data_IF_116908766704
#
_entry.id   IF_116908766704
#
_cell.length_a   1.000
_cell.length_b   1.000
_cell.length_c   1.000
_cell.angle_alpha   90.00
_cell.angle_beta   90.00
_cell.angle_gamma   90.00
#
_symmetry.space_group_name_H-M   'P 1'
#
loop_
_entity.id
_entity.type
_entity.pdbx_description
1 polymer ?
#
# COMPACT_ATOMS: atom_id res chain seq x y z
N UNK A 1 -18.38 20.86 36.53
CA UNK A 1 -18.82 19.27 35.58
C UNK A 1 -17.50 18.60 35.23
N UNK A 2 -17.08 17.56 35.24
CA UNK A 2 -16.14 17.08 34.61
C UNK A 2 -16.12 16.57 33.31
N UNK A 3 -15.48 17.72 32.49
CA UNK A 3 -14.89 17.01 31.38
C UNK A 3 -14.46 15.74 31.21
N UNK A 4 -15.58 14.53 30.49
CA UNK A 4 -14.93 13.32 29.61
C UNK A 4 -13.73 12.94 29.45
N UNK A 5 -12.67 12.54 30.45
CA UNK A 5 -11.14 12.22 29.86
C UNK A 5 -11.39 11.60 28.83
N UNK A 6 -10.81 12.32 27.52
CA UNK A 6 -10.40 11.88 26.29
C UNK A 6 -9.74 11.08 26.55
N UNK A 7 -10.68 9.05 26.29
CA UNK A 7 -10.39 8.33 26.19
C UNK A 7 -8.47 8.12 25.27
N UNK A 8 -7.12 7.72 25.54
CA UNK A 8 -6.22 7.75 25.09
C UNK A 8 -6.29 7.25 23.83
N UNK A 9 -5.89 7.74 22.49
CA UNK A 9 -6.61 6.95 20.69
C UNK A 9 -6.05 5.33 21.24
N UNK A 10 -6.85 3.88 20.88
CA UNK A 10 -6.54 2.85 20.48
C UNK A 10 -5.98 2.68 19.24
N UNK A 11 -6.19 3.90 18.21
CA UNK A 11 -5.72 3.88 16.73
C UNK A 11 -4.72 4.61 16.45
N UNK A 12 -3.57 3.83 15.60
CA UNK A 12 -2.82 4.91 14.83
C UNK A 12 -2.93 5.04 13.29
N UNK A 13 -3.19 5.90 12.74
CA UNK A 13 -3.88 6.15 11.12
C UNK A 13 -1.93 6.12 10.28
N UNK A 14 -1.52 5.35 10.01
CA UNK A 14 -0.31 5.73 8.93
C UNK A 14 -0.84 5.66 7.36
N UNK A 15 -0.55 6.99 7.13
CA UNK A 15 -0.62 7.54 5.74
C UNK A 15 0.45 7.44 4.83
N UNK A 16 0.71 6.54 3.61
CA UNK A 16 1.64 6.30 2.89
C UNK A 16 1.22 6.26 1.56
N UNK A 17 2.78 6.74 0.86
CA UNK A 17 2.28 7.11 -0.86
C UNK A 17 2.16 6.22 -1.35
N UNK A 18 1.10 6.13 -2.43
CA UNK A 18 1.01 4.75 -3.37
C UNK A 18 1.61 4.40 -4.56
N UNK A 19 0.89 5.92 -5.33
CA UNK A 19 1.11 6.23 -6.54
C UNK A 19 1.63 7.06 -7.32
N UNK A 20 0.76 8.05 -6.61
CA UNK A 20 0.62 9.88 -6.66
C UNK A 20 0.60 10.90 -5.32
N UNK A 21 0.96 11.63 -5.83
CA UNK A 21 1.26 12.75 -4.30
C UNK A 21 -0.92 13.86 -4.67
N UNK A 22 -1.09 14.03 -6.03
CA UNK A 22 -1.81 14.68 -6.37
C UNK A 22 -3.13 14.42 -5.54
N UNK A 23 -3.38 13.53 -4.93
CA UNK A 23 -4.86 13.33 -4.15
C UNK A 23 -4.70 13.61 -2.79
N UNK A 24 -3.35 13.78 -2.16
CA UNK A 24 -3.34 13.85 -1.14
C UNK A 24 -4.15 15.17 0.28
N UNK A 25 -4.77 15.88 -0.39
CA UNK A 25 -5.24 16.68 0.19
C UNK A 25 -7.03 16.21 0.25
N UNK A 26 -7.18 15.72 -0.85
CA UNK A 26 -8.37 15.48 -0.74
C UNK A 26 -8.67 14.21 0.23
N UNK A 27 -7.98 13.19 0.43
CA UNK A 27 -7.27 12.08 1.19
C UNK A 27 -7.08 12.29 3.06
N UNK A 28 -6.11 13.45 2.80
CA UNK A 28 -6.08 14.09 4.17
C UNK A 28 -7.10 14.76 5.02
N UNK A 29 -7.73 15.46 4.18
CA UNK A 29 -9.43 16.39 4.39
C UNK A 29 -10.23 15.56 4.96
N UNK A 30 -10.63 14.16 4.20
CA UNK A 30 -11.38 13.12 4.02
C UNK A 30 -11.44 12.52 5.63
N UNK A 31 -10.29 11.83 6.07
CA UNK A 31 -9.91 11.41 7.05
C UNK A 31 -10.30 12.03 7.85
N UNK A 32 -10.10 13.41 8.46
CA UNK A 32 -10.11 14.96 9.63
C UNK A 32 -11.75 14.87 9.56
N UNK A 33 -12.42 14.59 8.13
CA UNK A 33 -14.07 14.83 8.20
C UNK A 33 -14.79 14.04 8.60
N UNK A 34 -14.19 12.99 8.57
CA UNK A 34 -15.30 11.76 8.64
C UNK A 34 -14.86 10.82 9.58
N UNK A 35 -13.42 11.30 10.71
CA UNK A 35 -13.15 9.99 11.71
C UNK A 35 -13.60 10.91 13.02
N UNK A 36 -14.61 10.29 13.61
CA UNK A 36 -14.98 10.73 14.82
C UNK A 36 -14.53 10.14 16.28
N UNK A 37 -13.71 8.89 15.59
CA UNK A 37 -12.86 7.87 16.81
C UNK A 37 -11.22 8.44 16.94
N UNK A 38 -11.24 8.77 18.26
CA UNK A 38 -10.29 8.98 18.56
C UNK A 38 -8.98 7.91 17.85
N UNK A 39 -8.09 8.49 17.18
CA UNK A 39 -6.88 8.56 16.15
C UNK A 39 -5.74 9.37 16.76
N UNK A 40 -4.43 8.52 16.36
CA UNK A 40 -3.02 9.01 16.71
C UNK A 40 -2.84 9.56 14.82
N UNK A 41 -2.33 10.09 13.99
CA UNK A 41 -1.94 10.02 12.67
C UNK A 41 -0.76 10.14 12.31
N UNK A 42 0.45 9.05 11.80
CA UNK A 42 1.91 9.08 11.10
C UNK A 42 1.01 9.90 9.82
N UNK A 43 1.91 10.64 8.86
CA UNK A 43 1.95 10.59 7.68
C UNK A 43 3.10 10.32 7.24
N UNK A 44 3.66 9.52 5.93
CA UNK A 44 4.92 9.50 6.12
C UNK A 44 4.91 10.37 4.39
N UNK A 45 5.78 11.04 4.16
CA UNK A 45 5.60 11.45 2.85
C UNK A 45 7.03 11.56 2.09
N UNK A 46 7.35 10.26 1.23
CA UNK A 46 8.21 10.11 0.72
C UNK A 46 8.91 10.61 -0.81
N UNK A 47 9.34 12.00 -0.27
CA UNK A 47 9.62 13.25 -1.23
C UNK A 47 8.43 13.81 -2.22
N UNK A 48 7.25 13.92 -1.84
CA UNK A 48 6.34 15.20 -2.77
C UNK A 48 6.45 15.61 -3.36
N UNK A 49 6.03 16.56 -4.26
CA UNK A 49 6.36 17.57 -4.76
C UNK A 49 6.00 19.38 -3.73
N UNK A 50 7.19 20.21 -3.96
CA UNK A 50 6.97 21.57 -2.81
C UNK A 50 5.86 21.82 -2.73
N UNK A 51 4.94 22.10 -3.47
CA UNK A 51 3.18 22.40 -3.14
C UNK A 51 2.93 21.33 -2.15
N UNK A 52 2.57 19.93 -2.50
CA UNK A 52 2.04 18.97 -1.83
C UNK A 52 3.08 18.63 -0.03
N UNK A 53 4.08 19.25 0.14
CA UNK A 53 5.03 19.14 1.31
C UNK A 53 4.59 20.58 1.69
N UNK A 54 4.49 21.79 1.62
CA UNK A 54 3.89 22.83 2.13
C UNK A 54 2.72 22.73 2.76
N UNK A 55 1.82 21.85 2.00
CA UNK A 55 0.70 21.99 2.78
C UNK A 55 0.63 20.97 3.71
N UNK A 56 1.15 19.40 3.39
CA UNK A 56 1.56 18.72 4.99
C UNK A 56 2.05 19.09 6.02
N UNK A 57 3.23 19.78 5.97
CA UNK A 57 3.86 20.84 6.99
C UNK A 57 2.81 21.92 7.33
N UNK A 58 2.02 22.84 6.67
CA UNK A 58 1.13 23.04 7.53
C UNK A 58 0.02 22.41 8.34
N UNK A 59 -0.58 21.69 7.44
CA UNK A 59 -1.54 20.39 8.27
C UNK A 59 -1.01 19.87 9.59
N UNK A 60 0.13 19.26 9.37
CA UNK A 60 1.01 18.76 10.46
C UNK A 60 0.82 19.49 11.70
N UNK A 61 0.95 20.48 11.85
CA UNK A 61 1.55 22.12 12.55
C UNK A 61 -0.12 22.13 13.12
N UNK A 62 -1.14 22.40 12.20
CA UNK A 62 -2.47 22.94 12.46
C UNK A 62 -3.22 21.67 13.59
N UNK A 63 -3.18 20.58 12.77
CA UNK A 63 -3.94 19.55 13.18
C UNK A 63 -3.01 17.84 14.74
N UNK A 64 -1.99 18.51 14.61
CA UNK A 64 -0.80 18.10 15.55
C UNK A 64 0.01 16.58 14.81
N UNK A 65 -0.62 16.21 13.92
CA UNK A 65 -0.01 14.96 13.59
C UNK A 65 1.54 14.37 13.16
N UNK A 66 1.97 13.45 13.51
CA UNK A 66 3.70 13.16 13.07
C UNK A 66 3.47 13.12 11.68
N UNK A 67 4.56 14.35 10.74
CA UNK A 67 5.10 14.12 9.51
C UNK A 67 5.96 13.74 9.57
N UNK A 68 6.42 12.00 8.97
CA UNK A 68 7.80 11.35 8.19
C UNK A 68 8.16 12.27 7.42
N UNK A 69 9.44 12.87 6.73
CA UNK A 69 9.57 12.88 5.30
C UNK A 69 10.96 12.32 5.15
N UNK A 70 10.95 12.33 3.29
CA UNK A 70 12.54 11.87 3.28
C UNK A 70 12.44 12.54 2.13
N UNK A 71 13.75 12.69 1.60
CA UNK A 71 14.59 13.71 0.10
C UNK A 71 14.40 12.24 -1.30
N UNK A 72 13.74 11.09 -0.78
CA UNK A 72 13.80 9.92 -1.60
C UNK A 72 12.51 9.45 -1.48
N UNK A 73 12.09 9.12 -2.92
CA UNK A 73 11.09 8.35 -3.02
C UNK A 73 11.14 6.82 -1.62
N UNK A 74 9.88 6.40 -1.83
CA UNK A 74 9.78 5.07 -0.76
C UNK A 74 9.54 3.98 -1.19
N UNK A 75 9.61 2.68 -1.34
CA UNK A 75 9.02 1.69 -1.48
C UNK A 75 7.61 1.63 -0.51
N UNK A 76 6.42 0.99 -0.96
CA UNK A 76 4.85 1.07 0.31
C UNK A 76 5.22 0.76 1.18
N UNK A 77 5.57 -0.49 1.47
CA UNK A 77 6.37 -0.86 2.53
C UNK A 77 7.44 -0.71 3.41
N UNK A 78 8.47 0.37 2.93
CA UNK A 78 9.30 1.21 3.81
C UNK A 78 8.78 2.31 4.36
N UNK A 79 7.24 2.77 3.25
CA UNK A 79 7.04 3.51 4.00
C UNK A 79 6.41 3.41 5.14
N UNK A 80 5.18 2.27 5.02
CA UNK A 80 4.66 2.00 6.00
C UNK A 80 5.43 1.34 7.36
N UNK A 81 6.56 0.98 7.00
CA UNK A 81 7.84 0.49 8.45
C UNK A 81 8.29 1.87 8.92
N UNK A 82 8.34 3.16 8.38
CA UNK A 82 8.65 4.31 8.91
C UNK A 82 7.61 4.46 9.90
N UNK A 83 6.60 4.59 9.86
CA UNK A 83 5.25 4.91 10.77
C UNK A 83 5.34 3.53 11.51
N UNK A 84 5.29 2.41 11.17
CA UNK A 84 4.94 1.42 11.92
C UNK A 84 5.98 1.29 13.38
N UNK A 85 7.21 1.76 13.06
CA UNK A 85 8.24 2.23 14.47
C UNK A 85 7.91 2.74 15.44
N UNK A 86 7.13 3.69 15.09
CA UNK A 86 6.31 4.75 15.87
C UNK A 86 4.83 4.35 16.63
N UNK A 87 4.40 3.43 16.28
CA UNK A 87 3.54 3.06 16.75
C UNK A 87 3.07 2.65 17.96
N UNK A 88 2.18 2.92 19.01
CA UNK A 88 2.04 2.95 20.27
C UNK A 88 0.66 2.24 20.48
N UNK A 89 0.09 2.17 19.76
CA UNK A 89 -1.33 1.53 19.83
C UNK A 89 -1.59 0.11 19.62
N UNK A 90 -2.55 -0.12 20.14
CA UNK A 90 -3.45 -1.35 20.20
C UNK A 90 -3.59 -2.02 18.74
N UNK A 91 -4.13 -0.74 17.90
CA UNK A 91 -4.25 -1.14 16.33
C UNK A 91 -3.08 -0.32 15.81
N UNK A 92 -3.04 -0.43 14.94
CA UNK A 92 -2.57 0.46 13.21
C UNK A 92 -3.62 0.31 12.13
N UNK A 93 -4.04 1.05 11.40
CA UNK A 93 -4.53 1.52 9.74
C UNK A 93 -3.29 1.29 9.50
N UNK A 94 -3.48 0.63 7.97
CA UNK A 94 -2.36 1.07 6.94
C UNK A 94 -3.45 1.67 6.07
N UNK A 95 -2.88 3.07 5.58
CA UNK A 95 -4.49 3.53 4.52
C UNK A 95 -3.37 4.25 3.47
N UNK A 96 -3.41 4.01 2.04
CA UNK A 96 -2.19 4.79 1.10
C UNK A 96 -2.91 6.16 1.05
N UNK A 97 -2.38 6.97 0.62
CA UNK A 97 -2.33 8.59 0.22
C UNK A 97 -3.22 9.01 -0.55
N UNK A 98 -4.04 8.17 -1.59
CA UNK A 98 -4.88 8.12 -2.33
C UNK A 98 -6.40 7.90 -1.73
N UNK A 99 -6.95 7.51 -0.90
CA UNK A 99 -7.67 7.33 -0.64
C UNK A 99 -8.76 8.09 0.87
N UNK A 100 -10.00 7.87 -0.18
CA UNK A 100 -11.27 8.70 0.49
C UNK A 100 -12.40 8.06 1.70
N UNK A 101 -12.91 8.33 2.82
CA UNK A 101 -13.41 7.42 3.81
C UNK A 101 -14.83 8.29 3.72
N UNK A 102 -15.69 7.36 4.50
CA UNK A 102 -17.02 7.77 4.54
C UNK A 102 -17.57 7.82 6.25
N UNK A 103 -18.34 8.59 6.56
CA UNK A 103 -18.50 8.59 7.63
C UNK A 103 -18.72 6.51 9.18
N UNK A 104 -17.97 7.58 10.28
CA UNK A 104 -18.08 5.97 10.97
C UNK A 104 -17.33 4.79 10.46
N UNK A 105 -16.49 4.88 9.49
CA UNK A 105 -15.35 3.84 8.99
C UNK A 105 -14.62 3.74 9.92
N UNK A 106 -13.85 4.23 10.66
CA UNK A 106 -12.66 3.83 11.65
C UNK A 106 -13.81 2.69 12.85
N UNK A 107 -14.64 3.76 13.40
CA UNK A 107 -15.15 3.20 14.86
C UNK A 107 -15.79 1.52 14.20
N UNK A 108 -16.38 1.16 12.87
CA UNK A 108 -17.00 0.28 12.16
C UNK A 108 -15.84 -1.02 12.34
N UNK A 109 -14.62 -0.50 11.75
CA UNK A 109 -13.23 -1.69 11.51
C UNK A 109 -13.07 -1.65 13.18
N UNK A 110 -13.10 -0.52 14.18
CA UNK A 110 -13.00 -0.93 15.41
C UNK A 110 -13.52 -1.97 15.84
N UNK A 111 -14.82 -1.92 16.27
CA UNK A 111 -15.95 -2.24 16.33
C UNK A 111 -15.66 -4.35 16.01
N UNK A 112 -15.65 -4.54 14.58
CA UNK A 112 -15.26 -5.62 14.18
C UNK A 112 -14.84 -6.56 14.43
N UNK A 113 -13.06 -5.85 14.92
CA UNK A 113 -11.73 -6.49 14.98
C UNK A 113 -12.31 -6.59 16.81
N UNK A 114 -12.74 -5.42 17.46
CA UNK A 114 -13.40 -6.28 18.77
C UNK A 114 -13.94 -7.50 19.19
N UNK A 115 -15.06 -7.42 18.34
CA UNK A 115 -15.92 -8.72 18.26
C UNK A 115 -15.72 -10.15 17.89
N UNK A 116 -15.19 -9.35 16.87
CA UNK A 116 -14.53 -10.94 16.41
C UNK A 116 -13.27 -11.74 16.44
N UNK A 117 -12.44 -10.69 17.57
CA UNK A 117 -10.68 -11.31 17.85
C UNK A 117 -10.29 -10.96 16.17
N UNK A 118 -10.38 -10.42 15.52
CA UNK A 118 -9.70 -10.33 13.90
C UNK A 118 -8.35 -9.80 14.18
N UNK A 119 -7.30 -10.19 13.75
CA UNK A 119 -5.97 -9.60 13.41
C UNK A 119 -6.26 -8.80 12.56
N UNK A 120 -6.78 -9.03 11.24
CA UNK A 120 -6.64 -7.71 10.15
C UNK A 120 -8.56 -7.61 9.99
N UNK A 121 -8.92 -6.23 9.52
CA UNK A 121 -10.30 -6.26 9.36
C UNK A 121 -10.09 -5.05 8.02
N UNK A 122 -10.46 -5.67 7.02
CA UNK A 122 -10.48 -4.72 5.69
C UNK A 122 -12.02 -4.43 5.34
N UNK A 123 -11.78 -2.61 5.16
CA UNK A 123 -13.45 -2.11 4.72
C UNK A 123 -13.54 -2.85 3.31
N UNK A 124 -15.16 -2.57 2.79
CA UNK A 124 -15.58 -2.76 1.52
C UNK A 124 -14.25 -1.66 0.96
N UNK A 125 -13.64 -2.04 0.26
CA UNK A 125 -12.70 -0.91 -0.70
C UNK A 125 -13.07 -0.64 -1.81
N UNK A 126 -13.77 0.29 -2.11
CA UNK A 126 -14.34 1.12 -3.75
C UNK A 126 -13.07 0.94 -4.61
N UNK A 127 -13.27 1.69 -5.50
CA UNK A 127 -12.18 2.46 -6.46
C UNK A 127 -12.91 3.14 -7.65
N UNK A 128 -12.27 4.61 -8.16
CA UNK A 128 -12.52 5.71 -8.66
C UNK A 128 -13.64 6.52 -8.52
N UNK A 129 -14.01 7.40 -9.55
CA UNK A 129 -15.43 8.14 -9.33
C UNK A 129 -16.09 7.74 -10.43
N UNK A 130 -17.68 7.80 -9.63
CA UNK A 130 -17.87 9.04 -8.49
C UNK A 130 -17.34 7.73 -6.89
N UNK A 131 -17.14 8.45 -5.72
CA UNK A 131 -16.81 7.87 -4.61
C UNK A 131 -17.64 6.69 -4.10
N UNK A 132 -17.26 5.27 -3.67
CA UNK A 132 -18.39 4.17 -2.93
C UNK A 132 -19.19 3.86 -4.06
N UNK A 133 -18.72 3.87 -5.12
CA UNK A 133 -19.81 3.30 -6.29
C UNK A 133 -19.66 2.04 -6.90
N UNK A 134 -18.29 1.69 -7.01
CA UNK A 134 -17.49 0.58 -7.90
C UNK A 134 -16.55 0.10 -6.61
N UNK A 135 -16.94 -1.47 -6.54
CA UNK A 135 -16.04 -2.16 -6.03
C UNK A 135 -14.64 -2.44 -6.59
N UNK A 136 -14.17 -2.34 -6.22
CA UNK A 136 -12.54 -3.01 -6.14
C UNK A 136 -12.37 -4.47 -5.03
N UNK A 137 -12.47 -4.26 -4.11
CA UNK A 137 -12.16 -5.53 -2.83
C UNK A 137 -13.40 -6.10 -1.65
N UNK A 138 -13.73 -6.88 -2.08
CA UNK A 138 -14.97 -7.16 -0.82
C UNK A 138 -14.20 -8.59 -0.41
N UNK A 139 -12.89 -8.48 0.32
CA UNK A 139 -12.20 -9.72 0.95
C UNK A 139 -11.55 -10.05 -0.59
N UNK A 140 -11.19 -11.71 -0.45
CA UNK A 140 -11.06 -12.35 -1.02
C UNK A 140 -10.02 -13.53 -0.49
N UNK A 141 -9.48 -13.93 -1.18
CA UNK A 141 -8.29 -15.37 -1.02
C UNK A 141 -7.00 -15.12 -1.02
N UNK A 142 -5.85 -15.30 -0.36
CA UNK A 142 -4.29 -15.55 -0.38
C UNK A 142 -3.69 -16.66 -0.21
N UNK A 143 -2.68 -17.60 -0.42
CA UNK A 143 -2.40 -18.54 0.03
C UNK A 143 -1.87 -19.18 -1.16
N UNK A 144 -1.08 -20.20 -0.30
CA UNK A 144 0.20 -21.16 -1.22
C UNK A 144 -0.49 -22.89 -1.32
N UNK A 145 -1.19 -22.81 -2.79
CA UNK A 145 -1.35 -24.32 -3.01
C UNK A 145 -0.52 -25.24 -3.69
N UNK A 146 -0.44 -26.39 -2.51
CA UNK A 146 0.39 -27.37 -3.03
C UNK A 146 -0.56 -28.59 -3.69
N UNK A 147 0.26 -28.78 -5.10
CA UNK A 147 -0.52 -29.51 -6.19
C UNK A 147 0.77 -30.62 -6.13
N UNK A 148 0.68 -31.90 -5.82
CA UNK A 148 1.24 -32.89 -6.41
C UNK A 148 0.90 -34.16 -7.41
N UNK A 149 1.56 -34.08 -8.51
CA UNK A 149 1.23 -34.65 -9.63
C UNK A 149 2.36 -35.93 -10.24
N UNK A 150 2.11 -37.12 -9.75
CA UNK A 150 3.43 -38.30 -9.52
C UNK A 150 4.57 -37.61 -8.91
N UNK A 151 5.79 -37.40 -8.82
CA UNK A 151 6.87 -37.14 -8.49
C UNK A 151 7.52 -35.50 -8.50
N UNK A 152 6.14 -34.85 -8.87
CA UNK A 152 6.91 -33.07 -9.13
C UNK A 152 5.51 -32.58 -8.20
N UNK A 153 6.13 -32.09 -7.26
CA UNK A 153 5.55 -31.06 -5.99
C UNK A 153 5.50 -29.48 -6.90
N UNK A 154 4.61 -29.26 -6.66
CA UNK A 154 4.51 -27.58 -7.17
C UNK A 154 3.44 -26.23 -6.24
N UNK A 155 4.48 -25.01 -5.57
CA UNK A 155 3.80 -24.38 -4.87
C UNK A 155 3.33 -23.38 -6.03
N UNK A 156 1.94 -23.44 -5.77
CA UNK A 156 1.23 -21.90 -6.55
C UNK A 156 0.63 -20.51 -5.52
N UNK A 157 0.78 -19.48 -6.12
CA UNK A 157 0.25 -19.09 -5.29
C UNK A 157 -1.49 -18.64 -5.00
N UNK A 158 -2.04 -18.79 -4.38
CA UNK A 158 -3.39 -17.96 -4.57
C UNK A 158 -3.48 -16.60 -4.30
N UNK A 159 -4.18 -16.05 -5.64
CA UNK A 159 -4.53 -14.50 -5.18
C UNK A 159 -5.89 -14.48 -5.43
N UNK A 160 -7.28 -14.28 -4.83
CA UNK A 160 -8.46 -13.97 -5.66
C UNK A 160 -8.99 -13.08 -4.92
N UNK A 161 -9.35 -11.53 -5.65
CA UNK A 161 -10.18 -10.49 -5.07
C UNK A 161 -11.54 -10.72 -5.50
N UNK A 162 -12.61 -10.66 -4.32
CA UNK A 162 -13.91 -10.96 -4.49
C UNK A 162 -14.64 -9.40 -5.18
N UNK A 163 -15.97 -9.48 -5.95
CA UNK A 163 -16.67 -9.15 -6.08
C UNK A 163 -16.10 -7.20 -7.20
N UNK A 164 -14.81 -7.80 -7.17
CA UNK A 164 -13.96 -6.39 -8.47
C UNK A 164 -15.27 -6.33 -9.51
N UNK A 165 -14.86 -4.97 -10.02
CA UNK A 165 -15.84 -4.24 -10.55
C UNK A 165 -17.85 -4.25 -10.43
N UNK A 166 -17.68 -4.96 -9.52
CA UNK A 166 -19.42 -4.58 -9.10
C UNK A 166 -19.88 -3.29 -9.03
N UNK A 167 -20.95 -2.85 -9.38
CA UNK A 167 -21.56 -1.62 -8.30
C UNK A 167 -21.95 -1.92 -6.81
N UNK A 168 -21.54 -1.00 -6.15
CA UNK A 168 -22.24 -1.09 -4.24
C UNK A 168 -23.29 -1.23 -4.51
N UNK A 169 -24.41 -0.48 -5.43
CA UNK A 169 -25.59 -0.98 -4.57
C UNK A 169 -25.99 -2.40 -4.80
N UNK A 170 -25.97 -2.78 -5.63
CA UNK A 170 -26.44 -4.28 -6.21
C UNK A 170 -26.00 -5.15 -5.20
N UNK A 171 -24.93 -5.07 -4.10
CA UNK A 171 -23.64 -6.07 -3.75
C UNK A 171 -24.22 -5.84 -2.42
N UNK A 172 -24.26 -5.03 -1.99
CA UNK A 172 -23.97 -3.84 -0.77
C UNK A 172 -25.20 -4.81 0.31
N UNK A 173 -26.42 -4.90 -0.51
CA UNK A 173 -27.37 -5.65 0.73
C UNK A 173 -27.10 -7.05 0.44
N UNK A 174 -26.00 -7.50 0.21
CA UNK A 174 -25.69 -9.20 0.10
C UNK A 174 -24.47 -9.48 0.98
N UNK A 175 -23.97 -8.48 1.33
CA UNK A 175 -22.60 -8.86 1.52
C UNK A 175 -22.91 -8.39 3.23
N UNK A 176 -21.75 -9.66 4.20
CA UNK A 176 -22.25 -9.54 5.62
C UNK A 176 -20.49 -9.56 6.11
N UNK A 177 -20.38 -9.17 7.42
CA UNK A 177 -19.06 -9.49 8.12
C UNK A 177 -18.56 -10.97 7.96
N UNK A 178 -17.67 -11.15 7.49
CA UNK A 178 -17.40 -12.48 7.35
C UNK A 178 -16.00 -12.69 7.66
N UNK A 179 -15.32 -13.54 7.60
CA UNK A 179 -14.06 -14.46 7.32
C UNK A 179 -13.49 -14.33 6.22
N UNK A 180 -12.37 -13.66 5.50
CA UNK A 180 -11.80 -13.89 4.32
C UNK A 180 -9.93 -13.94 4.41
N UNK A 181 -9.91 -14.01 3.31
CA UNK A 181 -8.12 -14.56 3.42
C UNK A 181 -7.34 -13.20 2.80
N UNK A 182 -8.03 -12.29 1.92
CA UNK A 182 -7.07 -11.21 1.68
C UNK A 182 -7.62 -10.06 2.42
N UNK A 183 -6.87 -8.86 2.86
CA UNK A 183 -7.02 -7.36 2.43
C UNK A 183 -6.31 -6.79 1.95
N UNK A 184 -6.44 -5.56 1.50
CA UNK A 184 -5.52 -4.61 0.78
C UNK A 184 -5.21 -3.33 1.33
N UNK A 185 -3.61 -3.23 1.21
CA UNK A 185 -3.38 -1.60 1.58
C UNK A 185 -3.94 -0.64 1.65
N UNK A 186 -4.75 -0.31 0.43
CA UNK A 186 -5.25 0.91 0.42
C UNK A 186 -6.28 1.65 1.53
N UNK A 187 -6.68 0.32 2.65
CA UNK A 187 -7.13 0.61 3.58
C UNK A 187 -7.22 -0.70 4.81
N UNK A 188 -6.51 -1.05 5.33
CA UNK A 188 -7.14 -2.51 6.59
C UNK A 188 -6.70 -1.54 7.90
N UNK A 189 -7.41 -2.49 9.08
CA UNK A 189 -7.07 -2.22 10.67
C UNK A 189 -6.38 -3.58 11.07
N UNK A 190 -5.38 -3.33 11.56
CA UNK A 190 -4.37 -4.51 12.02
C UNK A 190 -4.14 -4.39 13.41
N UNK A 191 -4.68 -5.68 14.11
CA UNK A 191 -3.77 -5.41 16.04
C UNK A 191 -2.51 -5.31 15.53
N UNK A 192 -2.06 -4.50 16.48
CA UNK A 192 -0.45 -4.32 16.65
C UNK A 192 0.55 -5.14 16.99
N UNK A 193 -0.16 -6.24 18.20
CA UNK A 193 0.83 -7.03 18.62
C UNK A 193 1.47 -8.13 17.91
N UNK A 194 0.65 -8.61 16.09
CA UNK A 194 0.71 -9.28 15.34
C UNK A 194 2.29 -8.72 15.00
N UNK A 195 2.74 -7.87 14.90
CA UNK A 195 4.20 -7.87 14.39
C UNK A 195 5.21 -8.18 15.57
N UNK A 196 4.92 -8.46 16.72
CA UNK A 196 5.85 -9.48 17.45
C UNK A 196 6.15 -10.66 16.96
N UNK A 197 4.91 -11.31 16.84
CA UNK A 197 5.51 -12.48 15.74
C UNK A 197 5.67 -12.66 14.41
N UNK A 198 5.86 -11.47 13.42
CA UNK A 198 5.85 -11.78 12.32
C UNK A 198 6.62 -10.60 11.83
N UNK A 199 7.29 -9.50 12.46
CA UNK A 199 8.05 -8.40 12.26
C UNK A 199 7.64 -7.64 11.29
N UNK A 200 8.55 -6.76 11.23
CA UNK A 200 8.55 -5.49 10.12
C UNK A 200 7.59 -6.39 8.61
N UNK A 201 7.34 -5.65 8.21
CA UNK A 201 6.96 -5.25 6.10
C UNK A 201 7.67 -5.79 5.61
N UNK A 202 7.88 -6.69 4.97
CA UNK A 202 8.86 -6.98 3.97
C UNK A 202 9.11 -6.09 2.80
N UNK A 203 10.28 -5.30 3.46
CA UNK A 203 10.69 -4.23 2.10
C UNK A 203 11.34 -4.53 0.44
N UNK A 204 11.10 -5.91 0.73
CA UNK A 204 11.96 -6.84 -0.41
C UNK A 204 10.91 -6.71 -1.54
N UNK A 205 9.50 -6.68 -0.94
CA UNK A 205 8.11 -6.33 -1.85
C UNK A 205 8.06 -4.76 -2.03
N UNK A 206 8.68 -4.19 -3.15
CA UNK A 206 9.04 -3.10 -3.42
C UNK A 206 7.07 -2.63 -3.91
N UNK A 207 6.77 -3.12 -4.72
CA UNK A 207 5.55 -2.52 -5.50
C UNK A 207 4.38 -3.37 -5.46
N UNK A 208 4.33 -4.87 -5.35
CA UNK A 208 2.87 -5.78 -5.83
C UNK A 208 3.43 -6.70 -4.36
N UNK A 209 2.46 -7.45 -4.54
CA UNK A 209 2.24 -8.52 -3.70
C UNK A 209 2.32 -8.33 -1.89
N UNK A 210 2.53 -7.15 -1.48
CA UNK A 210 2.52 -6.96 -0.07
C UNK A 210 1.69 -7.43 0.57
N UNK A 211 0.43 -7.11 0.41
CA UNK A 211 -0.95 -7.24 1.13
C UNK A 211 -0.99 -8.78 1.19
N UNK A 212 -0.35 -9.19 0.17
CA UNK A 212 -0.59 -10.73 -0.17
C UNK A 212 0.20 -11.72 0.61
N UNK A 213 1.38 -11.00 1.07
CA UNK A 213 2.45 -11.49 1.68
C UNK A 213 2.14 -11.51 3.40
N UNK A 214 1.37 -10.08 3.60
CA UNK A 214 1.11 -9.61 4.77
C UNK A 214 -0.16 -10.61 5.26
N UNK A 215 -0.74 -11.20 4.33
CA UNK A 215 -2.21 -12.18 4.97
C UNK A 215 -2.17 -13.05 5.02
N UNK A 216 -0.76 -13.83 4.26
CA UNK A 216 -0.14 -15.26 4.63
C UNK A 216 0.45 -15.19 5.73
N UNK A 217 1.45 -14.03 6.20
CA UNK A 217 2.10 -14.31 7.44
C UNK A 217 1.07 -14.04 8.71
N UNK A 218 0.10 -13.42 8.71
CA UNK A 218 -1.39 -13.56 9.89
C UNK A 218 -1.96 -15.08 9.50
N UNK A 219 -2.61 -15.21 8.74
CA UNK A 219 -2.60 -17.08 8.48
C UNK A 219 -1.98 -17.94 9.24
N UNK A 220 -0.83 -17.86 8.94
CA UNK A 220 0.56 -18.58 9.15
C UNK A 220 0.75 -18.58 10.95
N UNK A 221 0.47 -16.94 11.29
CA UNK A 221 0.62 -17.20 12.73
C UNK A 221 -0.63 -17.22 13.74
N UNK A 222 -1.51 -17.78 12.77
CA UNK A 222 -2.84 -18.13 13.63
C UNK A 222 -3.70 -17.19 13.99
N UNK A 223 -3.67 -15.63 12.76
CA UNK A 223 -4.58 -14.75 12.97
C UNK A 223 -5.43 -14.90 11.98
N UNK A 224 -6.41 -13.62 12.29
CA UNK A 224 -7.00 -13.83 10.94
C UNK A 224 -8.01 -12.67 10.86
N UNK A 225 -8.54 -12.71 8.92
CA UNK A 225 -8.48 -11.83 8.34
C UNK A 225 -9.75 -11.77 8.05
N UNK A 226 -10.80 -10.24 8.31
CA UNK A 226 -11.88 -10.10 8.38
C UNK A 226 -12.35 -9.17 7.77
N UNK A 227 -13.41 -9.22 6.47
CA UNK A 227 -14.39 -8.11 5.20
C UNK A 227 -15.30 -7.40 6.47
N UNK A 228 -15.32 -6.19 6.54
CA UNK A 228 -16.32 -5.55 7.52
C UNK A 228 -17.08 -4.16 6.41
N UNK A 229 -18.17 -4.61 5.49
CA UNK A 229 -18.71 -4.07 4.23
C UNK A 229 -19.69 -3.05 4.39
N UNK A 230 -19.94 -2.73 6.34
CA UNK A 230 -20.64 -1.41 6.88
C UNK A 230 -19.67 -0.34 6.50
N UNK A 231 -18.13 -0.80 6.71
CA UNK A 231 -16.85 0.32 5.80
C UNK A 231 -16.77 0.41 5.05
N UNK A 232 -16.84 1.79 4.53
CA UNK A 232 -16.47 1.80 3.08
C UNK A 232 -15.37 2.79 2.84
N UNK A 233 -14.58 2.87 1.64
CA UNK A 233 -13.23 3.79 1.59
C UNK A 233 -13.16 3.44 -0.05
N UNK A 234 -12.91 4.25 -0.61
CA UNK A 234 -12.44 4.62 -1.86
C UNK A 234 -11.49 5.44 -2.63
N UNK A 235 -10.63 4.30 -2.57
CA UNK A 235 -8.98 4.30 -3.55
C UNK A 235 -9.29 5.29 -4.80
N UNK A 236 -8.58 6.50 -4.98
CA UNK A 236 -8.97 6.93 -6.55
C UNK A 236 -7.52 6.85 -7.47
N UNK A 237 -7.38 5.95 -7.89
CA UNK A 237 -5.72 5.65 -8.67
C UNK A 237 -5.95 6.54 -9.82
N UNK A 238 -4.70 7.09 -10.34
CA UNK A 238 -4.85 7.97 -11.46
C UNK A 238 -5.13 7.01 -12.61
N UNK A 239 -5.52 8.02 -13.89
CA UNK A 239 -5.11 9.21 -14.51
C UNK A 239 -6.62 10.22 -14.12
N UNK A 240 -6.42 10.92 -14.00
CA UNK A 240 -5.19 12.30 -14.78
C UNK A 240 -4.27 12.06 -13.55
N UNK A 241 -3.07 12.43 -14.03
CA UNK A 241 -1.89 11.94 -13.31
C UNK A 241 -1.22 13.58 -13.40
N UNK A 242 -1.07 14.08 -12.78
CA UNK A 242 -0.13 15.61 -12.63
C UNK A 242 1.44 15.26 -13.36
N UNK A 243 1.80 16.43 -13.37
CA UNK A 243 3.51 16.02 -14.40
C UNK A 243 3.91 15.69 -13.06
N UNK A 244 3.85 16.49 -12.15
CA UNK A 244 4.55 16.16 -10.46
C UNK A 244 4.52 14.95 -10.07
N UNK A 245 3.70 14.30 -10.42
CA UNK A 245 3.23 12.77 -10.09
C UNK A 245 3.95 11.76 -11.08
N UNK A 246 4.14 12.21 -12.30
CA UNK A 246 4.89 10.99 -13.27
C UNK A 246 6.44 10.69 -12.56
N UNK A 247 7.03 11.08 -12.42
CA UNK A 247 8.24 10.73 -11.93
C UNK A 247 8.40 9.43 -10.93
N UNK A 248 7.45 9.57 -9.97
CA UNK A 248 7.44 8.77 -8.43
C UNK A 248 6.75 7.80 -9.14
N UNK A 249 5.40 7.87 -9.97
CA UNK A 249 4.31 6.97 -10.72
C UNK A 249 5.80 6.07 -11.92
N UNK A 250 6.39 6.30 -12.46
CA UNK A 250 7.41 5.79 -13.16
C UNK A 250 7.57 4.61 -12.70
N UNK A 251 8.96 5.39 -11.10
CA UNK A 251 9.50 4.52 -10.86
C UNK A 251 8.75 3.02 -10.10
N UNK A 252 7.52 3.82 -9.11
CA UNK A 252 6.72 3.29 -8.34
C UNK A 252 6.27 1.99 -9.23
N UNK A 253 6.17 2.11 -10.76
CA UNK A 253 5.66 0.70 -11.14
C UNK A 253 6.41 0.62 -12.32
N UNK A 254 7.74 0.44 -11.75
CA UNK A 254 8.91 0.33 -12.52
C UNK A 254 9.11 -1.53 -12.78
N UNK A 255 9.56 -1.74 -13.96
CA UNK A 255 9.85 -2.85 -14.35
C UNK A 255 10.78 -4.02 -12.85
N UNK A 256 11.78 -2.57 -12.28
CA UNK A 256 12.90 -3.03 -11.72
C UNK A 256 12.31 -3.55 -10.51
N UNK A 257 11.19 -3.00 -9.91
CA UNK A 257 10.81 -3.08 -8.85
C UNK A 257 9.21 -4.01 -8.91
N UNK A 258 9.10 -4.27 -10.02
CA UNK A 258 8.10 -5.43 -10.32
C UNK A 258 8.45 -6.59 -10.24
N UNK A 259 9.54 -6.69 -10.94
CA UNK A 259 10.76 -7.92 -11.34
C UNK A 259 10.96 -8.51 -9.77
N UNK A 260 11.45 -7.58 -8.97
CA UNK A 260 12.03 -7.62 -7.65
C UNK A 260 11.16 -8.13 -6.76
N UNK A 261 9.85 -7.77 -6.85
CA UNK A 261 8.48 -8.14 -5.68
C UNK A 261 8.24 -9.14 -5.98
N UNK A 262 8.17 -9.39 -7.12
CA UNK A 262 7.83 -11.28 -7.57
C UNK A 262 9.05 -12.11 -7.46
N UNK A 263 10.41 -11.68 -7.64
CA UNK A 263 10.98 -12.97 -7.25
C UNK A 263 10.92 -12.62 -5.82
N UNK A 264 11.25 -11.80 -4.59
CA UNK A 264 10.94 -12.15 -3.71
C UNK A 264 10.00 -12.52 -2.90
N UNK A 265 8.91 -12.99 -3.57
CA UNK A 265 7.85 -13.44 -3.46
C UNK A 265 7.85 -14.90 -3.52
N UNK A 266 8.22 -15.49 -4.36
CA UNK A 266 8.72 -16.38 -4.91
C UNK A 266 9.69 -17.34 -4.37
N UNK A 267 10.61 -16.45 -3.63
CA UNK A 267 11.66 -17.32 -2.95
C UNK A 267 11.71 -17.35 -1.17
N UNK A 268 10.29 -16.35 -1.10
CA UNK A 268 9.94 -16.46 0.47
C UNK A 268 9.23 -17.54 0.45
N UNK A 269 8.25 -17.84 -0.44
CA UNK A 269 7.39 -18.74 -0.02
C UNK A 269 7.40 -20.01 -1.10
N UNK A 270 8.97 -20.29 -1.79
CA UNK A 270 9.09 -21.18 -2.70
C UNK A 270 8.22 -21.63 -3.35
N UNK A 271 7.49 -20.92 -4.28
CA UNK A 271 6.57 -20.95 -4.93
C UNK A 271 7.52 -21.27 -6.04
N UNK A 272 6.75 -22.00 -7.08
CA UNK A 272 7.30 -22.79 -8.20
C UNK A 272 7.17 -21.81 -9.19
N UNK A 273 8.36 -21.08 -10.23
CA UNK A 273 8.62 -20.87 -11.02
C UNK A 273 7.64 -21.06 -12.57
N UNK A 274 6.12 -21.17 -12.53
CA UNK A 274 5.57 -21.51 -13.22
C UNK A 274 4.95 -20.83 -14.30
N UNK A 275 4.05 -20.60 -15.36
CA UNK A 275 3.22 -19.96 -16.17
C UNK A 275 2.14 -18.75 -15.64
N UNK A 276 2.22 -18.30 -14.52
CA UNK A 276 1.89 -17.49 -13.44
C UNK A 276 3.05 -16.40 -13.63
N UNK A 277 4.28 -17.03 -13.13
CA UNK A 277 5.50 -15.81 -12.85
C UNK A 277 5.80 -15.20 -14.15
N UNK A 278 5.81 -16.62 -15.25
CA UNK A 278 5.90 -16.19 -16.86
C UNK A 278 5.20 -14.92 -17.23
N UNK A 279 3.86 -14.89 -17.24
CA UNK A 279 3.04 -14.12 -17.72
C UNK A 279 2.84 -12.98 -16.98
N UNK A 280 3.35 -12.70 -15.72
CA UNK A 280 4.13 -11.91 -15.01
C UNK A 280 5.17 -11.18 -15.93
N UNK A 281 6.45 -11.59 -15.38
CA UNK A 281 7.57 -11.63 -16.43
C UNK A 281 7.46 -10.49 -17.80
N UNK A 282 6.60 -11.31 -18.44
CA UNK A 282 5.82 -10.52 -19.92
C UNK A 282 5.40 -9.60 -20.07
N UNK A 283 4.53 -8.96 -18.80
CA UNK A 283 3.34 -7.98 -18.43
C UNK A 283 3.98 -6.78 -17.75
N UNK A 284 5.08 -6.72 -17.38
CA UNK A 284 6.21 -5.63 -17.12
C UNK A 284 6.06 -4.48 -17.30
N UNK A 285 5.62 -3.26 -16.51
CA UNK A 285 5.16 -2.02 -16.83
C UNK A 285 3.99 -1.60 -17.76
N UNK A 286 2.86 -3.00 -17.79
CA UNK A 286 1.66 -3.06 -17.74
C UNK A 286 1.12 -1.75 -17.47
N UNK A 287 1.35 -1.50 -16.15
CA UNK A 287 0.35 -0.45 -15.66
C UNK A 287 0.61 1.27 -16.38
N UNK A 288 1.78 1.24 -16.53
CA UNK A 288 2.28 2.34 -17.10
C UNK A 288 2.08 2.16 -18.66
N UNK A 289 1.76 1.18 -19.40
CA UNK A 289 1.36 1.12 -20.51
C UNK A 289 0.11 1.79 -21.09
N UNK A 290 -0.75 1.33 -20.03
CA UNK A 290 -2.42 1.46 -19.98
C UNK A 290 -2.76 3.07 -19.61
N UNK A 291 -1.68 3.27 -18.69
CA UNK A 291 -2.16 5.03 -17.95
C UNK A 291 -1.45 5.90 -18.60
N UNK A 292 -0.18 5.81 -19.37
CA UNK A 292 0.53 6.35 -20.18
C UNK A 292 0.44 6.61 -21.77
N UNK A 293 0.68 5.31 -21.66
CA UNK A 293 0.74 5.15 -23.16
C UNK A 293 0.06 4.98 -24.30
N UNK A 294 -0.95 4.00 -24.05
CA UNK A 294 -2.32 3.99 -24.88
C UNK A 294 -3.39 4.92 -24.87
N UNK A 295 -3.24 5.70 -23.98
CA UNK A 295 -3.85 7.07 -24.01
C UNK A 295 -3.37 8.21 -24.84
N UNK A 296 -2.25 8.20 -24.78
CA UNK A 296 -1.36 8.95 -25.55
C UNK A 296 -1.43 8.50 -27.02
N UNK A 297 -1.40 7.23 -27.15
CA UNK A 297 -1.61 7.28 -28.90
C UNK A 297 -2.94 6.90 -29.20
N UNK A 298 -4.01 7.15 -28.53
CA UNK A 298 -5.50 7.62 -28.61
C UNK A 298 -5.61 8.76 -28.97
N UNK A 299 -4.90 9.69 -28.24
CA UNK A 299 -5.38 10.94 -28.12
C UNK A 299 -4.47 12.05 -29.24
N UNK A 300 -2.92 11.37 -29.74
CA UNK A 300 -2.69 12.03 -30.74
C UNK A 300 -3.04 11.82 -31.71
N UNK A 301 -3.39 10.18 -31.99
CA UNK A 301 -3.63 9.31 -33.62
C UNK A 301 -4.82 9.32 -33.50
N UNK A 302 -5.81 10.06 -32.88
CA UNK A 302 -7.26 9.53 -32.64
C UNK A 302 -7.81 8.40 -33.04
N UNK A 303 -6.91 7.11 -33.27
CA UNK A 303 -7.05 5.86 -33.25
C UNK A 303 -6.09 4.70 -32.45
N UNK A 304 -6.24 3.56 -32.05
CA UNK A 304 -5.31 3.21 -31.65
C UNK A 304 -4.25 2.40 -32.81
N UNK A 305 -2.95 2.41 -32.86
CA UNK A 305 -2.10 2.02 -33.93
C UNK A 305 -1.31 0.97 -33.04
N UNK A 306 -1.52 -0.36 -33.29
CA UNK A 306 -0.54 -1.37 -32.58
C UNK A 306 1.22 -0.90 -32.88
N UNK A 307 1.15 -0.52 -33.50
CA UNK A 307 3.12 -0.89 -34.25
C UNK A 307 3.44 0.67 -33.69
N UNK A 308 2.85 2.04 -33.56
CA UNK A 308 3.40 3.04 -32.59
C UNK A 308 2.93 2.84 -31.00
N UNK A 309 2.44 1.87 -30.63
CA UNK A 309 2.16 1.58 -29.38
C UNK A 309 3.16 0.52 -28.91
N UNK A 310 3.80 -0.33 -29.87
CA UNK A 310 4.76 -1.48 -29.65
C UNK A 310 5.98 -0.44 -29.42
N UNK A 311 5.85 0.80 -30.40
CA UNK A 311 7.76 1.42 -30.23
C UNK A 311 7.61 2.09 -29.19
N UNK A 312 6.78 2.98 -28.72
CA UNK A 312 6.30 3.67 -27.70
C UNK A 312 6.92 2.80 -26.26
N UNK A 313 6.17 1.29 -26.14
CA UNK A 313 6.61 0.80 -25.28
C UNK A 313 7.95 0.00 -24.61
N UNK A 314 8.26 0.39 -26.24
CA UNK A 314 10.23 -0.20 -26.09
C UNK A 314 11.07 1.14 -25.33
N UNK A 315 10.55 2.38 -25.94
CA UNK A 315 11.61 3.59 -25.80
C UNK A 315 10.54 3.60 -24.03
N UNK A 316 9.54 3.18 -23.61
CA UNK A 316 9.18 3.27 -21.86
C UNK A 316 9.95 2.33 -21.03
N UNK A 317 10.44 0.78 -21.94
CA UNK A 317 10.80 0.22 -20.85
C UNK A 317 12.49 0.67 -21.07
N UNK A 318 13.40 1.25 -22.22
CA UNK A 318 14.55 2.11 -21.74
C UNK A 318 14.62 3.60 -20.79
N UNK A 319 13.55 4.06 -21.07
CA UNK A 319 13.31 5.35 -20.67
C UNK A 319 12.93 4.57 -18.72
N UNK A 320 12.77 3.92 -18.71
CA UNK A 320 12.30 3.25 -17.19
C UNK A 320 13.62 2.89 -16.63
N UNK A 321 14.07 1.99 -17.31
CA UNK A 321 15.65 1.23 -16.97
C UNK A 321 16.57 2.42 -16.64
N UNK A 322 16.55 3.65 -17.43
CA UNK A 322 17.53 4.70 -17.21
C UNK A 322 17.11 5.27 -15.94
N UNK A 323 16.19 5.67 -15.49
CA UNK A 323 15.54 6.47 -14.31
C UNK A 323 15.90 5.72 -13.21
N UNK A 324 15.20 4.33 -13.52
CA UNK A 324 15.65 3.42 -12.35
C UNK A 324 17.22 3.18 -11.41
N UNK A 325 18.23 2.66 -12.92
CA UNK A 325 18.85 3.26 -12.78
C UNK A 325 19.60 4.53 -11.94
N UNK A 326 18.99 5.09 -11.99
CA UNK A 326 19.91 6.82 -11.66
C UNK A 326 18.99 7.15 -10.11
N UNK A 327 17.87 6.85 -9.89
CA UNK A 327 17.62 6.77 -8.83
C UNK A 327 18.26 6.21 -7.83
N UNK A 328 18.32 4.04 -8.38
CA UNK A 328 19.41 3.49 -7.47
C UNK A 328 20.61 4.33 -7.09
N UNK A 329 21.58 4.64 -7.82
CA UNK A 329 23.07 5.47 -7.58
C UNK A 329 22.41 6.81 -6.27
N UNK A 330 21.40 7.16 -6.77
CA UNK A 330 21.17 8.60 -6.20
C UNK A 330 20.88 8.02 -4.17
N UNK A 331 20.08 6.99 -4.53
CA UNK A 331 19.74 6.40 -3.07
C UNK A 331 21.27 5.69 -2.49
N UNK A 332 21.93 5.35 -2.94
CA UNK A 332 22.89 4.73 -2.58
C UNK A 332 24.46 5.87 -2.04
N UNK A 333 24.27 7.08 -2.61
CA UNK A 333 24.96 7.86 -2.18
C UNK A 333 24.39 8.97 -0.70
N UNK A 334 23.04 8.59 -0.86
CA UNK A 334 22.23 9.59 0.05
C UNK A 334 22.74 8.69 1.46
N UNK A 335 22.51 7.36 1.37
CA UNK A 335 22.77 5.88 2.64
C UNK A 335 24.01 6.47 2.96
N UNK A 336 25.04 6.37 1.84
CA UNK A 336 26.52 6.11 2.22
C UNK A 336 27.02 7.84 3.01
N UNK A 337 25.86 8.87 2.38
CA UNK A 337 26.51 10.21 3.39
C UNK A 337 25.90 10.18 4.46
N UNK A 338 24.67 9.60 4.59
CA UNK A 338 23.86 9.43 6.18
C UNK A 338 24.75 8.31 6.94
N UNK A 339 25.38 7.77 6.75
CA UNK A 339 26.16 6.55 7.19
C UNK A 339 27.73 7.14 7.64
N UNK A 340 27.85 7.65 6.61
CA UNK A 340 29.22 8.48 7.18
C UNK A 340 29.37 9.93 7.97
N UNK A 341 27.97 10.54 8.08
CA UNK A 341 27.38 11.96 9.21
C UNK A 341 27.09 11.45 10.65
N UNK A 342 27.08 10.54 10.73
CA UNK A 342 26.62 10.06 11.75
C UNK A 342 27.67 9.76 13.03
N UNK A 343 28.48 10.49 14.16
CA UNK A 343 29.54 10.44 14.94
C UNK A 343 29.21 9.02 15.52
N UNK A 344 30.31 7.73 14.90
CA UNK A 344 30.29 6.75 16.14
C UNK A 344 30.55 7.02 17.51
N UNK A 345 29.03 6.66 18.31
CA UNK A 345 29.45 6.43 19.78
C UNK A 345 30.32 5.11 20.18
N UNK A 346 31.21 5.80 20.31
CA UNK A 346 32.33 4.69 20.95
C UNK A 346 31.50 4.30 22.39
N UNK A 347 30.81 3.23 22.08
CA UNK A 347 30.41 1.96 23.27
C UNK A 347 31.58 1.79 24.31
N UNK A 348 31.93 2.62 24.76
CA UNK A 348 32.62 2.23 26.17
C UNK A 348 32.31 1.37 27.00
N UNK A 349 32.81 0.27 27.27
CA UNK A 349 32.64 -1.15 27.96
C UNK A 349 33.42 -0.48 28.87
N UNK A 350 32.35 -0.70 30.05
CA UNK A 350 32.61 -0.43 31.77
C UNK A 350 32.72 -1.85 31.88
N UNK A 351 33.93 -1.93 32.06
CA UNK A 351 34.71 -3.08 32.87
C UNK A 351 35.50 -2.81 33.78
N UNK A 352 35.43 -3.06 34.75
CA UNK A 352 35.75 -3.12 36.22
C UNK A 352 35.54 -2.27 37.14
N UNK A 353 34.24 -2.75 37.56
CA UNK A 353 34.48 -2.95 39.59
C UNK A 353 33.40 -3.25 40.38
#
# INVERSE_FOLDING_TARGET
MNSPAIADPQVTIIVAPRERFSYTRESLESIYQHTEYPFKLIYVDGNSPSHVRRYLEEQSREKGFQLIRTDYYLSPNRARNLGLRQVDTKYVVFMDNDVAVTPGWLKTLVNCAEETKATVVSPLICQSLPLHSEVHCAGGESGVKVETKGDTTRHRIIEKIYKQGRMVEDILPQLQRQKTGLAEFHCMIVRTEIFEQIGLLDEGLMNTKEHVDLCMLVSKAGGSVYLEPESLVTYVPGPPLEWSDLHFYMLRWSDAWELASLKRLRDKWNLTEDEYFQRKYDSLGRRRHHTIITPLVKSVLRRRIYRAESLLIKLDHALNRYLTNQYAHKHLQGMQNQASSQPVKSVMTASQR
#
